data_IF_953390387549
#
_entry.id   IF_953390387549
#
_cell.length_a   1.000
_cell.length_b   1.000
_cell.length_c   1.000
_cell.angle_alpha   90.00
_cell.angle_beta   90.00
_cell.angle_gamma   90.00
#
_symmetry.space_group_name_H-M   'P 1'
#
loop_
_entity.id
_entity.type
_entity.pdbx_description
1 polymer ?
#
# COMPACT_ATOMS: atom_id res chain seq x y z
N UNK A 1 -10.23 33.38 -30.86
CA UNK A 1 -10.36 32.40 -30.90
C UNK A 1 -10.07 31.59 -29.23
N UNK A 2 -10.86 31.37 -28.72
CA UNK A 2 -10.66 30.69 -27.33
C UNK A 2 -9.46 29.80 -27.82
N UNK A 3 -8.60 29.68 -26.42
CA UNK A 3 -7.57 28.60 -26.66
C UNK A 3 -7.89 28.07 -25.67
N UNK A 4 -7.14 26.71 -25.04
CA UNK A 4 -6.72 25.88 -23.69
C UNK A 4 -5.65 25.74 -23.87
N UNK A 5 -4.97 26.24 -22.14
CA UNK A 5 -3.56 26.35 -22.58
C UNK A 5 -3.54 24.68 -21.23
N UNK A 6 -2.57 23.63 -20.95
CA UNK A 6 -2.11 23.07 -20.10
C UNK A 6 -0.67 23.39 -20.38
N UNK A 7 -0.20 23.26 -18.74
CA UNK A 7 0.74 23.51 -18.08
C UNK A 7 1.24 22.61 -17.55
N UNK A 8 2.13 21.69 -17.51
CA UNK A 8 2.88 21.07 -16.65
C UNK A 8 4.30 21.51 -15.82
N UNK A 9 4.30 21.41 -14.20
CA UNK A 9 5.58 21.70 -13.85
C UNK A 9 6.48 20.92 -13.14
N UNK A 10 5.74 18.95 -13.14
CA UNK A 10 6.70 18.48 -12.92
C UNK A 10 6.03 16.99 -13.17
N UNK A 11 7.29 16.32 -13.61
CA UNK A 11 7.07 14.63 -13.96
C UNK A 11 8.05 14.26 -13.17
N UNK A 12 6.81 12.49 -12.64
CA UNK A 12 7.46 11.30 -12.13
C UNK A 12 8.17 10.86 -13.43
N UNK A 13 9.31 9.91 -13.21
CA UNK A 13 9.95 9.05 -14.49
C UNK A 13 10.63 8.04 -12.99
N UNK A 14 11.53 7.43 -13.88
CA UNK A 14 12.19 5.84 -13.61
C UNK A 14 10.80 4.87 -12.74
N UNK A 15 9.78 4.49 -13.85
CA UNK A 15 9.14 3.33 -13.06
C UNK A 15 9.54 2.18 -13.02
N UNK A 16 9.75 1.75 -11.93
CA UNK A 16 9.97 0.31 -11.08
C UNK A 16 8.89 -0.15 -10.99
N UNK A 17 8.88 -1.67 -10.85
CA UNK A 17 7.87 -2.56 -10.68
C UNK A 17 8.20 -4.28 -10.26
N UNK A 18 7.40 -4.35 -9.40
CA UNK A 18 7.42 -5.80 -8.77
C UNK A 18 6.11 -6.44 -8.65
N UNK A 19 6.05 -7.58 -9.33
CA UNK A 19 4.75 -8.20 -9.42
C UNK A 19 5.13 -9.58 -9.35
N UNK A 20 5.57 -10.40 -8.05
CA UNK A 20 6.06 -11.36 -8.31
C UNK A 20 5.41 -12.22 -6.36
N UNK A 21 5.66 -13.01 -5.90
CA UNK A 21 5.87 -13.58 -4.97
C UNK A 21 7.03 -12.75 -3.92
N UNK A 22 7.00 -12.89 -2.72
CA UNK A 22 7.88 -12.22 -1.56
C UNK A 22 8.35 -13.32 -1.00
N UNK A 23 9.63 -14.05 -1.21
CA UNK A 23 9.98 -15.13 -1.04
C UNK A 23 10.56 -14.78 0.67
N UNK A 24 10.31 -14.09 0.83
CA UNK A 24 11.62 -13.01 2.46
C UNK A 24 10.83 -13.32 3.17
N UNK A 25 9.26 -13.44 3.53
CA UNK A 25 8.18 -13.59 4.19
C UNK A 25 7.72 -14.88 4.18
N UNK A 26 8.26 -15.54 4.64
CA UNK A 26 7.73 -17.27 4.98
C UNK A 26 6.27 -17.34 6.20
N UNK A 27 5.08 -17.06 5.47
CA UNK A 27 4.02 -17.33 6.37
C UNK A 27 3.73 -18.60 7.22
N UNK A 28 4.35 -19.49 7.31
CA UNK A 28 4.24 -20.20 8.61
C UNK A 28 5.02 -20.28 9.27
N UNK A 29 6.05 -18.97 9.72
CA UNK A 29 6.38 -18.59 10.79
C UNK A 29 6.09 -17.43 11.67
N UNK A 30 4.51 -16.62 11.09
CA UNK A 30 4.38 -15.92 11.23
C UNK A 30 3.75 -15.58 13.09
N UNK A 31 4.13 -14.63 13.05
CA UNK A 31 3.52 -14.24 14.52
C UNK A 31 2.58 -14.05 14.68
N UNK A 32 1.67 -14.80 15.96
CA UNK A 32 0.56 -15.23 16.10
C UNK A 32 0.19 -14.13 17.69
N UNK A 33 1.14 -13.78 18.33
CA UNK A 33 0.31 -12.36 19.00
C UNK A 33 1.60 -11.02 18.73
N UNK A 34 1.87 -10.70 17.72
CA UNK A 34 2.65 -9.43 17.16
C UNK A 34 2.50 -7.89 18.39
N UNK A 35 3.83 -7.49 18.56
CA UNK A 35 3.42 -6.10 19.09
C UNK A 35 2.26 -5.25 18.15
N UNK A 36 1.54 -4.99 18.69
CA UNK A 36 0.36 -3.51 18.16
C UNK A 36 0.51 -2.36 18.83
N UNK A 37 0.32 -1.78 18.25
CA UNK A 37 -0.82 0.18 18.55
C UNK A 37 -2.11 0.20 17.94
N UNK A 38 -2.58 0.76 19.34
CA UNK A 38 -3.78 1.65 17.99
C UNK A 38 -3.57 3.13 19.00
N UNK A 39 -4.40 3.45 17.95
CA UNK A 39 -4.23 5.52 17.92
C UNK A 39 -5.61 6.03 18.14
N UNK A 40 -6.65 5.96 18.83
CA UNK A 40 -7.76 6.27 18.75
C UNK A 40 -8.25 8.15 18.33
N UNK A 41 -7.05 8.49 18.20
CA UNK A 41 -7.13 10.09 17.92
C UNK A 41 -6.15 10.34 16.48
N UNK A 42 -5.97 8.84 15.74
CA UNK A 42 -5.34 9.27 14.82
C UNK A 42 -5.98 10.19 13.62
N UNK A 43 -5.12 11.50 13.39
CA UNK A 43 -5.94 11.71 12.32
C UNK A 43 -5.03 11.57 11.01
N UNK A 44 -6.20 11.23 9.79
CA UNK A 44 -5.81 10.99 8.10
C UNK A 44 -5.87 9.53 8.59
N UNK A 45 -6.14 8.45 9.54
CA UNK A 45 -6.47 7.10 8.89
C UNK A 45 -7.73 7.05 7.69
N UNK A 46 -8.10 6.55 6.84
CA UNK A 46 -9.30 5.76 6.13
C UNK A 46 -9.43 4.16 6.27
N UNK A 47 -10.41 3.80 6.08
CA UNK A 47 -10.47 2.15 6.02
C UNK A 47 -11.10 1.56 4.88
N UNK A 48 -10.88 1.02 4.14
CA UNK A 48 -11.36 -0.02 2.51
C UNK A 48 -11.63 -1.13 3.20
N UNK A 49 -13.15 -1.56 2.92
CA UNK A 49 -13.80 -2.51 3.11
C UNK A 49 -15.50 -2.50 3.82
N UNK A 50 -16.05 -3.70 4.29
CA UNK A 50 -17.35 -2.92 4.66
C UNK A 50 -17.71 -2.02 5.68
N UNK A 51 -17.86 -0.74 5.35
CA UNK A 51 -18.85 -0.24 6.30
C UNK A 51 -19.10 -0.16 7.72
N UNK A 52 -20.07 -1.37 7.75
CA UNK A 52 -20.32 -1.61 9.03
C UNK A 52 -19.38 -2.30 9.91
N UNK A 53 -18.39 -3.02 8.80
CA UNK A 53 -17.33 -3.48 10.37
C UNK A 53 -16.06 -2.43 10.52
N UNK A 54 -16.50 -1.20 10.19
CA UNK A 54 -15.53 0.00 10.65
C UNK A 54 -15.25 0.15 11.82
N UNK A 55 -14.20 -0.56 12.45
CA UNK A 55 -13.78 0.14 13.84
C UNK A 55 -14.10 1.82 14.43
N UNK A 56 -14.02 1.80 15.94
CA UNK A 56 -14.35 3.03 16.00
C UNK A 56 -12.80 2.97 16.32
N UNK A 57 -12.04 2.57 16.38
CA UNK A 57 -10.29 2.75 16.33
C UNK A 57 -9.75 1.14 15.76
N UNK A 58 -8.34 1.96 15.25
CA UNK A 58 -7.40 0.26 15.06
C UNK A 58 -6.52 -0.07 15.56
N UNK A 59 -6.64 -1.58 15.59
CA UNK A 59 -5.33 -1.99 15.74
C UNK A 59 -4.58 -2.46 14.97
N UNK A 60 -3.15 -1.81 14.41
CA UNK A 60 -2.24 -2.18 12.99
C UNK A 60 -0.90 -2.74 14.13
N UNK A 61 -0.02 -3.22 13.07
CA UNK A 61 1.12 -3.75 13.85
C UNK A 61 1.96 -2.71 14.03
N UNK A 62 3.08 -3.17 15.02
CA UNK A 62 3.83 -2.16 14.96
C UNK A 62 5.25 -2.63 13.85
N UNK A 63 5.06 -1.60 13.11
CA UNK A 63 6.90 -1.52 12.47
C UNK A 63 7.70 -1.77 12.72
N UNK A 64 8.75 -3.20 12.15
CA UNK A 64 10.19 -3.75 12.11
C UNK A 64 10.91 -3.86 11.47
N UNK A 65 11.83 -3.52 11.77
CA UNK A 65 13.01 -3.31 10.55
C UNK A 65 13.47 -5.12 10.05
N UNK A 66 13.34 -5.62 10.92
CA UNK A 66 13.44 -7.83 11.18
C UNK A 66 12.26 -7.97 10.38
N UNK A 67 12.79 -8.70 9.46
CA UNK A 67 12.11 -9.43 8.15
C UNK A 67 11.46 -8.61 7.32
N UNK A 68 11.61 -7.14 7.20
CA UNK A 68 11.37 -6.41 6.39
C UNK A 68 11.65 -6.10 4.61
N UNK A 69 10.95 -6.27 3.78
CA UNK A 69 11.27 -6.40 2.24
C UNK A 69 11.02 -5.32 1.57
N UNK A 70 11.80 -4.95 1.06
CA UNK A 70 11.49 -3.46 -0.17
C UNK A 70 11.37 -3.94 -1.46
N UNK A 71 10.39 -4.00 -2.30
CA UNK A 71 10.10 -4.45 -3.15
C UNK A 71 10.58 -3.45 -4.64
N UNK A 72 10.34 -2.36 -4.01
CA UNK A 72 10.68 -1.52 -4.68
C UNK A 72 11.00 -0.24 -4.19
N UNK A 73 12.04 0.65 -5.04
CA UNK A 73 12.54 1.99 -4.13
C UNK A 73 11.40 2.76 -3.67
N UNK A 74 11.29 2.72 -1.79
CA UNK A 74 10.57 3.60 -1.22
C UNK A 74 9.23 2.56 -0.91
N UNK A 75 9.17 1.33 -1.10
CA UNK A 75 8.15 1.17 -0.43
C UNK A 75 8.53 -0.36 0.14
N UNK A 76 7.82 -0.72 1.62
CA UNK A 76 8.67 -1.35 2.10
C UNK A 76 7.25 -2.15 2.77
N UNK A 77 7.23 -3.85 2.51
CA UNK A 77 6.51 -4.63 3.61
C UNK A 77 7.08 -5.01 5.12
N UNK A 78 6.11 -3.86 5.70
CA UNK A 78 7.05 -3.57 7.40
C UNK A 78 6.47 -4.75 8.46
N UNK A 79 5.79 -5.34 7.99
CA UNK A 79 5.39 -6.43 9.00
C UNK A 79 4.13 -7.48 8.66
N UNK A 80 4.07 -8.55 9.22
CA UNK A 80 3.31 -9.45 9.14
C UNK A 80 2.86 -10.75 10.47
N UNK A 81 1.37 -10.30 10.46
CA UNK A 81 0.93 -11.02 11.98
C UNK A 81 -0.22 -11.33 11.97
N UNK A 82 -0.97 -11.86 13.19
CA UNK A 82 -1.96 -12.41 13.31
C UNK A 82 -3.23 -11.33 14.58
N UNK A 83 -3.87 -10.07 13.87
CA UNK A 83 -4.76 -9.43 15.32
C UNK A 83 -5.76 -10.35 15.08
N UNK A 84 -6.32 -10.23 16.21
CA UNK A 84 -7.81 -10.90 16.84
C UNK A 84 -8.08 -12.19 15.17
N UNK A 85 -7.44 -12.87 15.16
CA UNK A 85 -7.88 -14.38 14.23
C UNK A 85 -7.31 -13.74 12.88
N UNK A 86 -6.91 -12.48 12.41
CA UNK A 86 -7.64 -12.42 11.05
C UNK A 86 -5.53 -12.09 10.80
N UNK A 87 -5.18 -12.47 9.32
CA UNK A 87 -3.81 -12.15 9.11
C UNK A 87 -3.85 -10.51 8.44
N UNK A 88 -2.73 -9.82 9.30
CA UNK A 88 -2.65 -8.44 8.82
C UNK A 88 -1.09 -8.66 8.03
N UNK A 89 -1.28 -8.07 7.22
CA UNK A 89 0.25 -7.38 6.55
C UNK A 89 0.38 -6.15 6.20
N UNK A 90 0.86 -5.39 6.62
CA UNK A 90 0.99 -4.26 6.76
C UNK A 90 2.71 -3.35 5.44
N UNK A 91 2.20 -2.59 4.76
CA UNK A 91 3.53 -1.83 4.03
C UNK A 91 3.77 -0.77 4.68
N UNK A 92 4.57 0.01 3.80
CA UNK A 92 5.26 1.12 4.19
C UNK A 92 5.35 2.34 2.73
N UNK A 93 4.89 3.35 2.65
CA UNK A 93 5.01 4.12 1.04
C UNK A 93 5.67 5.32 1.65
N UNK A 94 7.10 5.69 1.39
CA UNK A 94 8.18 6.40 1.29
C UNK A 94 7.28 7.82 0.30
N UNK A 95 7.63 9.23 1.06
CA UNK A 95 7.76 10.13 -0.13
C UNK A 95 6.37 10.38 -0.72
N UNK A 96 4.98 9.76 -0.63
CA UNK A 96 3.71 9.57 -1.22
C UNK A 96 3.39 11.04 -1.81
N UNK A 97 4.17 12.08 -1.51
CA UNK A 97 3.87 13.24 -2.37
C UNK A 97 4.63 13.84 -3.35
N UNK A 98 5.64 13.22 -3.29
CA UNK A 98 7.04 13.19 -4.03
C UNK A 98 7.60 11.98 -5.01
N UNK A 99 6.83 11.00 -5.02
CA UNK A 99 6.89 9.92 -5.62
C UNK A 99 5.46 9.49 -5.89
N UNK A 100 5.14 8.24 -7.28
CA UNK A 100 4.06 7.41 -7.26
C UNK A 100 4.15 5.62 -6.85
N UNK A 101 4.47 5.90 -5.58
CA UNK A 101 4.80 4.96 -4.71
C UNK A 101 2.92 4.07 -4.48
N UNK A 102 2.65 2.81 -4.84
CA UNK A 102 1.34 2.34 -4.73
C UNK A 102 2.09 1.05 -4.94
N UNK A 103 0.51 -0.33 -4.48
CA UNK A 103 0.47 -1.16 -4.70
C UNK A 103 -0.36 -1.80 -4.01
N UNK A 104 -0.27 -3.40 -3.89
CA UNK A 104 -0.89 -3.73 -2.62
C UNK A 104 -0.68 -5.59 -2.78
N UNK A 105 -0.81 -5.88 -1.54
CA UNK A 105 -0.29 -7.82 -1.48
C UNK A 105 -1.38 -8.29 -1.42
N UNK A 106 -1.37 -9.62 -2.13
CA UNK A 106 -2.16 -10.93 -1.99
C UNK A 106 -1.93 -11.96 -1.50
N UNK A 107 -3.04 -13.01 -1.45
CA UNK A 107 -2.54 -14.25 -1.34
C UNK A 107 -2.67 -14.91 -2.38
N UNK A 108 -2.22 -15.78 -2.73
CA UNK A 108 -2.41 -17.00 -3.73
C UNK A 108 -2.38 -18.58 -2.68
N UNK A 109 -3.13 -19.17 -3.12
CA UNK A 109 -3.54 -20.62 -2.70
C UNK A 109 -3.16 -21.85 -3.61
N UNK A 110 -3.00 -22.69 -2.84
CA UNK A 110 -2.79 -24.14 -3.61
C UNK A 110 -2.61 -24.30 -4.73
N UNK A 111 -4.63 -23.66 -5.27
CA UNK A 111 -4.84 -23.90 -6.81
C UNK A 111 -4.57 -22.50 -7.99
N UNK A 112 -3.68 -21.81 -7.02
CA UNK A 112 -3.24 -20.83 -8.09
C UNK A 112 -4.23 -19.70 -7.87
N UNK A 113 -5.42 -19.45 -7.14
CA UNK A 113 -6.40 -18.53 -7.05
C UNK A 113 -6.12 -17.42 -6.03
N UNK A 114 -5.95 -16.23 -6.96
CA UNK A 114 -5.55 -14.45 -6.13
C UNK A 114 -6.55 -14.19 -5.13
N UNK A 115 -6.30 -14.22 -4.02
CA UNK A 115 -6.97 -13.72 -2.88
C UNK A 115 -6.27 -12.51 -2.34
N UNK A 116 -8.03 -11.61 -2.42
CA UNK A 116 -7.01 -10.27 -2.34
C UNK A 116 -7.90 -9.81 -0.80
N UNK A 117 -7.62 -8.37 0.08
CA UNK A 117 -7.63 -8.60 1.42
C UNK A 117 -9.09 -7.99 1.32
N UNK A 118 -10.24 -8.19 2.42
CA UNK A 118 -11.27 -8.37 2.81
C UNK A 118 -11.48 -6.50 3.12
N UNK A 119 -10.19 -5.87 3.51
CA UNK A 119 -10.11 -4.96 4.56
C UNK A 119 -9.07 -3.91 4.28
N UNK A 120 -8.41 -3.19 3.92
CA UNK A 120 -7.33 -2.22 4.55
C UNK A 120 -7.84 -1.08 5.37
N UNK A 121 -6.29 -0.74 5.85
CA UNK A 121 -6.47 0.57 6.83
C UNK A 121 -5.59 1.42 6.31
N UNK A 122 -5.34 2.68 5.92
CA UNK A 122 -4.22 3.36 5.57
C UNK A 122 -4.06 4.68 6.50
N UNK A 123 -3.19 4.69 7.35
CA UNK A 123 -2.75 6.11 8.10
C UNK A 123 -1.46 6.52 7.73
N UNK A 124 -0.89 8.11 8.05
CA UNK A 124 0.12 8.68 7.64
C UNK A 124 1.22 7.78 8.99
N UNK A 125 2.33 8.52 8.20
CA UNK A 125 3.64 8.90 9.62
C UNK A 125 3.59 9.50 10.23
N UNK A 126 4.26 9.97 11.43
CA UNK A 126 4.39 10.98 12.10
C UNK A 126 4.38 12.12 12.12
N UNK A 127 5.40 12.01 10.36
CA UNK A 127 5.89 13.71 9.67
C UNK A 127 4.93 13.91 8.63
N UNK A 128 3.89 13.07 8.07
CA UNK A 128 3.16 12.94 7.11
C UNK A 128 3.59 13.20 5.73
N UNK A 129 4.78 12.24 5.56
CA UNK A 129 6.24 12.10 4.81
C UNK A 129 5.52 10.86 4.02
N UNK A 130 5.29 9.75 4.69
CA UNK A 130 5.10 8.59 3.77
C UNK A 130 3.39 8.29 4.33
N UNK A 131 3.36 6.81 3.54
CA UNK A 131 1.75 6.09 4.32
C UNK A 131 1.78 5.04 4.75
N UNK A 132 1.52 4.54 5.82
CA UNK A 132 1.20 2.90 5.98
C UNK A 132 -0.19 2.83 5.41
N UNK A 133 -0.10 1.32 5.21
CA UNK A 133 -1.24 0.59 4.46
C UNK A 133 -0.63 -1.25 4.78
N UNK A 134 -2.28 -1.52 5.73
CA UNK A 134 -2.28 -2.50 6.32
C UNK A 134 -3.47 -3.31 6.18
N UNK A 135 -3.34 -4.66 5.28
CA UNK A 135 -4.52 -5.16 4.32
C UNK A 135 -4.52 -6.29 5.62
N UNK A 136 -5.85 -6.36 5.57
CA UNK A 136 -6.51 -7.60 6.34
C UNK A 136 -7.29 -8.72 5.59
N UNK A 137 -6.76 -9.92 5.57
CA UNK A 137 -7.09 -11.26 4.87
C UNK A 137 -8.18 -11.85 5.91
N UNK A 138 -9.19 -12.56 5.73
CA UNK A 138 -10.07 -13.57 6.42
C UNK A 138 -9.50 -14.83 6.46
N UNK A 139 -8.13 -14.99 6.69
CA UNK A 139 -7.47 -16.22 6.79
C UNK A 139 -6.97 -16.58 8.59
N UNK A 140 -7.06 -17.64 8.99
CA UNK A 140 -7.00 -17.86 10.73
C UNK A 140 -5.64 -18.71 10.05
N UNK A 141 -5.13 -18.64 11.29
CA UNK A 141 -3.67 -19.18 11.54
C UNK A 141 -3.69 -20.40 11.20
N UNK A 142 -4.64 -21.37 11.64
CA UNK A 142 -4.79 -22.75 10.99
C UNK A 142 -4.97 -23.26 9.19
N UNK A 143 -5.07 -21.67 8.66
CA UNK A 143 -5.11 -22.55 7.31
C UNK A 143 -4.25 -21.59 6.73
N UNK A 144 -3.46 -20.95 7.07
CA UNK A 144 -1.91 -19.77 6.78
C UNK A 144 -1.03 -20.49 5.61
N UNK A 145 -0.70 -21.70 5.81
CA UNK A 145 0.19 -22.82 5.66
C UNK A 145 -0.69 -23.09 3.65
N UNK A 146 -1.40 -22.95 3.30
CA UNK A 146 -2.35 -23.46 2.49
C UNK A 146 -1.94 -22.08 1.38
N UNK A 147 -1.53 -20.44 1.86
CA UNK A 147 -1.12 -19.54 0.96
C UNK A 147 0.14 -19.04 0.89
N UNK A 148 0.86 -18.78 -0.16
CA UNK A 148 1.85 -17.62 -0.33
C UNK A 148 1.56 -16.30 -0.59
N UNK A 149 2.20 -15.70 0.04
CA UNK A 149 2.35 -14.27 -0.37
C UNK A 149 2.83 -13.46 -1.30
N UNK A 150 2.33 -12.46 -1.91
CA UNK A 150 2.69 -12.12 -3.27
C UNK A 150 2.31 -10.28 -3.18
N UNK A 151 3.27 -9.63 -3.46
CA UNK A 151 2.85 -8.35 -4.40
C UNK A 151 2.87 -7.76 -5.69
N UNK A 152 2.46 -6.67 -5.68
CA UNK A 152 2.31 -6.25 -7.01
C UNK A 152 2.35 -4.43 -6.34
N UNK A 153 3.57 -3.70 -6.77
CA UNK A 153 4.10 -2.18 -6.29
C UNK A 153 4.83 -1.68 -7.24
N UNK A 154 4.38 -0.08 -7.56
CA UNK A 154 5.33 0.59 -8.57
C UNK A 154 6.04 1.75 -7.92
N UNK A 155 6.38 2.03 -8.09
CA UNK A 155 7.39 3.60 -7.96
C UNK A 155 7.49 4.26 -9.11
N UNK A 156 7.47 5.61 -9.49
CA UNK A 156 8.08 6.79 -10.19
C UNK A 156 8.73 7.47 -9.40
N UNK A 157 10.06 7.32 -9.11
CA UNK A 157 10.54 8.11 -7.84
C UNK A 157 11.66 9.34 -8.41
N UNK A 158 12.11 9.34 -10.02
CA UNK A 158 12.48 11.10 -9.88
C UNK A 158 12.11 11.48 -10.41
N UNK A 159 11.82 12.94 -10.05
CA UNK A 159 10.95 13.75 -9.99
C UNK A 159 11.73 15.02 -10.53
N UNK A 160 11.18 15.29 -11.96
CA UNK A 160 11.93 16.74 -13.11
C UNK A 160 11.35 17.82 -12.79
N UNK A 161 11.44 18.77 -11.96
CA UNK A 161 10.94 20.25 -12.13
C UNK A 161 11.01 20.91 -13.63
N UNK A 162 9.67 21.39 -14.50
CA UNK A 162 10.13 22.86 -15.62
C UNK A 162 9.02 23.12 -15.69
N UNK A 163 8.31 23.94 -16.64
CA UNK A 163 7.39 24.62 -16.83
C UNK A 163 7.38 24.12 -18.41
N UNK A 164 6.51 23.23 -18.70
CA UNK A 164 6.02 23.13 -19.89
C UNK A 164 4.72 23.72 -20.21
N UNK A 165 3.98 24.20 -21.20
CA UNK A 165 2.99 24.74 -21.67
C UNK A 165 2.75 24.25 -23.07
N UNK A 166 1.55 24.04 -23.39
CA UNK A 166 0.88 23.64 -24.26
C UNK A 166 -0.55 24.10 -24.89
N UNK A 167 -1.01 24.82 -25.79
CA UNK A 167 -2.09 25.49 -25.73
C UNK A 167 -2.78 24.97 -27.45
N UNK A 168 -3.93 24.40 -27.16
CA UNK A 168 -4.82 23.95 -28.18
C UNK A 168 -5.99 25.04 -28.65
N UNK A 169 -6.02 25.24 -29.95
CA UNK A 169 -7.25 26.29 -29.99
C UNK A 169 -8.79 25.53 -29.88
N UNK A 170 -9.87 26.47 -29.48
CA UNK A 170 -11.23 25.82 -29.22
C UNK A 170 -11.72 25.69 -30.54
N UNK A 171 -12.14 24.74 -31.57
CA UNK A 171 -13.02 25.11 -32.45
C UNK A 171 -14.46 24.26 -32.30
N UNK A 172 -15.07 25.00 -32.32
CA UNK A 172 -16.72 25.08 -32.38
C UNK A 172 -16.85 24.34 -33.57
N UNK A 173 -17.27 22.77 -33.01
CA UNK A 173 -18.56 22.47 -34.15
C UNK A 173 -19.91 22.86 -34.35
N UNK A 174 -20.25 23.87 -35.03
CA UNK A 174 -21.59 23.64 -35.83
C UNK A 174 -22.45 22.90 -35.89
#
# INVERSE_FOLDING_TARGET
GKKITFTVDKFLSNKQEYHDKIPQIDLNTVNLSPQTQSDVNMRGWSFSGDISEKPEYIHYLTATSEGSFSPVDGVTVTGVGFIAGKLHIQTYYENILETDNHGYVYLVNADGDEIRSEASVAFWDSERSGSYEEYIFDVSPNEINNYELYGHFLTCNFLTNGDWQVSFPLEYKE
#
